data_IF_052620010698
#
_entry.id   IF_052620010698
#
_cell.length_a   1.000
_cell.length_b   1.000
_cell.length_c   1.000
_cell.angle_alpha   90.00
_cell.angle_beta   90.00
_cell.angle_gamma   90.00
#
_symmetry.space_group_name_H-M   'P 1'
#
loop_
_entity.id
_entity.type
_entity.pdbx_description
1 polymer ?
#
# COMPACT_ATOMS: atom_id res chain seq x y z
N UNK A 1 13.89 7.72 13.27
CA UNK A 1 14.22 8.94 12.78
C UNK A 1 13.43 10.09 13.33
N UNK A 2 12.11 10.06 13.05
CA UNK A 2 11.15 11.03 13.50
C UNK A 2 10.86 11.72 14.53
N UNK A 3 11.03 11.08 15.65
CA UNK A 3 11.11 11.45 17.12
C UNK A 3 12.66 11.87 17.63
N UNK A 4 13.44 11.44 17.12
CA UNK A 4 14.86 12.23 17.82
C UNK A 4 15.21 13.57 16.86
N UNK A 5 14.40 14.02 16.39
CA UNK A 5 14.49 15.39 16.00
C UNK A 5 13.77 16.47 16.60
N UNK A 6 12.51 15.99 17.73
CA UNK A 6 12.07 16.41 18.79
C UNK A 6 12.41 16.95 20.14
N UNK A 7 13.58 16.33 20.22
CA UNK A 7 14.21 16.79 22.06
C UNK A 7 14.61 18.40 21.55
N UNK A 8 14.32 19.47 22.56
CA UNK A 8 14.62 20.56 22.33
C UNK A 8 16.19 20.40 22.97
N UNK A 9 17.10 20.47 21.91
CA UNK A 9 18.50 20.36 22.47
C UNK A 9 19.29 21.30 21.56
N UNK A 10 20.16 22.26 21.79
CA UNK A 10 20.60 23.03 20.63
C UNK A 10 21.67 22.30 20.34
N UNK A 11 21.68 21.58 18.97
CA UNK A 11 22.24 21.13 17.69
C UNK A 11 23.10 22.09 16.94
N UNK A 12 24.28 22.02 16.85
CA UNK A 12 24.48 22.94 15.85
C UNK A 12 23.77 23.04 14.60
N UNK A 13 24.00 24.39 13.84
CA UNK A 13 22.98 24.62 13.22
C UNK A 13 22.99 23.41 11.04
N UNK A 14 23.95 23.22 11.29
CA UNK A 14 24.42 22.14 9.75
C UNK A 14 23.34 21.00 10.27
N UNK A 15 23.63 20.36 11.50
CA UNK A 15 22.25 18.88 12.19
C UNK A 15 21.09 19.68 11.75
N UNK A 16 20.42 21.23 12.54
CA UNK A 16 19.28 21.38 12.14
C UNK A 16 18.64 21.61 11.27
N UNK A 17 19.35 21.87 9.93
CA UNK A 17 18.90 22.03 9.03
C UNK A 17 18.83 20.38 8.15
N UNK A 18 19.90 19.49 8.11
CA UNK A 18 19.56 18.47 7.78
C UNK A 18 17.94 17.67 8.31
N UNK A 19 18.19 17.78 10.11
CA UNK A 19 17.14 17.18 10.50
C UNK A 19 15.24 17.72 10.03
N UNK A 20 15.81 18.85 9.67
CA UNK A 20 14.54 20.33 8.96
C UNK A 20 13.81 19.70 7.68
N UNK A 21 15.52 19.24 7.03
CA UNK A 21 15.05 18.53 5.41
C UNK A 21 14.39 16.99 5.44
N UNK A 22 14.76 16.17 6.90
CA UNK A 22 14.37 14.43 6.82
C UNK A 22 12.79 15.01 7.54
N UNK A 23 12.68 16.12 8.34
CA UNK A 23 11.29 15.71 9.17
C UNK A 23 10.57 16.49 7.88
N UNK A 24 10.28 17.80 6.63
CA UNK A 24 10.04 17.87 5.64
C UNK A 24 9.42 16.28 4.81
N UNK A 25 10.43 15.97 4.69
CA UNK A 25 10.33 14.47 3.77
C UNK A 25 9.09 13.62 4.47
N UNK A 26 9.30 13.11 6.10
CA UNK A 26 7.91 12.73 6.91
C UNK A 26 7.00 13.50 7.09
N UNK A 27 6.84 14.02 7.17
CA UNK A 27 5.65 15.00 7.12
C UNK A 27 5.32 14.88 5.72
N UNK A 28 5.70 14.47 4.62
CA UNK A 28 5.27 14.41 3.08
C UNK A 28 5.14 15.87 2.55
N UNK A 29 5.76 17.31 3.51
CA UNK A 29 5.77 18.50 2.95
C UNK A 29 6.65 18.56 1.78
N UNK A 30 6.15 18.49 0.62
CA UNK A 30 6.83 18.50 -0.45
C UNK A 30 5.86 19.76 -1.38
N UNK A 31 4.61 19.56 -0.70
CA UNK A 31 3.46 20.44 -1.32
C UNK A 31 3.79 22.44 -0.50
N UNK A 32 4.93 22.46 0.31
CA UNK A 32 4.09 23.73 0.77
C UNK A 32 3.30 24.16 1.15
N UNK A 33 2.25 23.21 1.79
CA UNK A 33 0.80 23.15 1.91
C UNK A 33 0.58 24.55 3.44
N UNK A 34 1.67 24.73 4.21
CA UNK A 34 1.74 26.11 4.96
C UNK A 34 1.33 27.47 4.42
N UNK A 35 1.67 27.86 3.00
CA UNK A 35 1.53 28.69 2.16
C UNK A 35 0.08 28.90 1.96
N UNK A 36 -0.83 27.77 1.58
CA UNK A 36 -2.36 27.79 1.07
C UNK A 36 -3.48 27.17 1.80
N UNK A 37 -3.00 26.48 2.80
CA UNK A 37 -3.82 26.07 3.72
C UNK A 37 -4.23 26.54 4.80
N UNK A 38 -3.04 27.28 5.82
CA UNK A 38 -2.90 28.59 6.79
C UNK A 38 -4.22 29.32 6.41
N UNK A 39 -3.38 30.16 5.18
CA UNK A 39 -4.61 31.63 4.75
C UNK A 39 -6.06 31.08 5.00
N UNK A 40 -6.53 29.66 4.86
CA UNK A 40 -7.84 29.29 4.63
C UNK A 40 -8.54 29.21 6.25
N UNK A 41 -7.96 29.10 7.34
CA UNK A 41 -7.97 28.51 8.35
C UNK A 41 -7.77 29.98 9.49
N UNK A 42 -6.47 30.78 9.15
CA UNK A 42 -6.14 31.66 9.82
C UNK A 42 -5.82 33.21 9.11
N UNK A 43 -6.50 34.32 9.61
CA UNK A 43 -5.78 35.37 9.72
C UNK A 43 -4.02 35.73 9.77
N UNK A 44 -3.45 36.68 9.12
CA UNK A 44 -2.25 37.29 9.31
C UNK A 44 -1.66 37.54 10.81
N UNK A 45 -2.61 38.05 11.37
CA UNK A 45 -2.63 38.44 12.72
C UNK A 45 -2.45 37.22 13.89
N UNK A 46 -3.18 36.19 13.33
CA UNK A 46 -3.65 35.00 14.35
C UNK A 46 -2.14 34.35 14.70
N UNK A 47 -1.62 34.63 13.10
CA UNK A 47 -0.30 34.22 12.98
C UNK A 47 0.82 34.30 13.89
N UNK A 48 0.98 35.71 13.41
CA UNK A 48 1.85 36.85 14.02
C UNK A 48 1.90 36.60 15.82
N UNK A 49 0.59 36.41 16.38
CA UNK A 49 0.01 36.51 17.91
C UNK A 49 1.14 34.87 18.43
N UNK A 50 1.08 34.13 17.60
CA UNK A 50 1.73 32.73 17.97
C UNK A 50 2.79 32.54 18.84
N UNK A 51 2.30 32.85 20.45
CA UNK A 51 3.39 32.67 21.73
C UNK A 51 3.89 31.56 21.88
N UNK A 52 5.26 31.25 22.06
CA UNK A 52 6.26 30.37 22.31
C UNK A 52 5.98 29.46 23.05
N UNK A 53 5.32 28.39 23.06
CA UNK A 53 5.48 27.18 23.28
C UNK A 53 6.85 26.38 22.14
N UNK A 54 7.00 26.90 21.39
CA UNK A 54 7.90 27.65 20.08
C UNK A 54 9.47 27.29 21.02
N UNK A 55 9.83 27.78 22.43
CA UNK A 55 10.84 27.65 22.87
C UNK A 55 11.18 26.23 22.62
N UNK A 56 10.26 25.04 22.95
CA UNK A 56 10.50 23.43 23.08
C UNK A 56 10.55 22.60 21.88
N UNK A 57 9.71 23.36 20.76
CA UNK A 57 9.87 22.80 19.93
C UNK A 57 10.15 23.62 18.47
N UNK A 58 10.76 25.00 18.28
CA UNK A 58 11.18 25.37 17.45
C UNK A 58 12.39 25.16 16.79
N UNK A 59 13.40 24.67 17.41
CA UNK A 59 14.56 23.89 17.13
C UNK A 59 14.33 22.79 16.10
N UNK A 60 12.94 22.19 16.10
CA UNK A 60 12.79 21.14 15.85
C UNK A 60 11.32 21.02 14.77
N UNK A 61 11.18 22.16 13.90
CA UNK A 61 10.48 22.12 12.42
C UNK A 61 8.93 22.59 13.27
N UNK A 62 8.35 22.43 14.56
CA UNK A 62 6.92 22.51 14.88
C UNK A 62 6.53 23.67 15.59
N UNK A 63 6.82 24.73 14.21
CA UNK A 63 7.18 26.15 15.03
C UNK A 63 5.39 26.40 15.15
N UNK A 64 4.24 25.82 15.49
CA UNK A 64 3.21 26.68 16.07
C UNK A 64 2.31 25.16 16.39
N UNK A 65 1.62 25.08 17.85
CA UNK A 65 0.84 24.56 18.28
C UNK A 65 0.00 23.68 17.30
N UNK A 66 -0.84 24.61 16.34
CA UNK A 66 -1.79 23.98 15.90
C UNK A 66 -1.84 23.21 14.79
N UNK A 67 -2.60 21.91 15.42
CA UNK A 67 -2.42 20.37 14.32
C UNK A 67 -2.51 21.11 12.73
N UNK A 68 -3.15 21.78 12.48
CA UNK A 68 -3.61 21.75 10.54
C UNK A 68 -1.85 22.43 10.56
N UNK A 69 -1.49 23.42 11.09
CA UNK A 69 -0.27 23.95 10.25
C UNK A 69 1.20 22.89 11.09
N UNK A 70 0.77 22.34 12.06
CA UNK A 70 1.75 21.41 12.10
C UNK A 70 2.09 20.21 11.50
N UNK A 71 0.62 19.51 10.53
CA UNK A 71 0.62 18.52 9.87
C UNK A 71 0.44 18.61 8.68
N UNK A 72 0.72 20.18 8.43
CA UNK A 72 0.65 20.44 6.84
C UNK A 72 0.29 19.14 5.88
N UNK A 73 1.00 19.04 4.91
CA UNK A 73 -0.03 17.88 3.89
C UNK A 73 -0.14 16.66 4.52
N UNK A 74 0.19 16.08 5.46
CA UNK A 74 -0.82 14.87 6.17
C UNK A 74 -2.13 15.32 6.79
N UNK A 75 -2.66 16.55 6.54
CA UNK A 75 -4.01 16.99 7.16
C UNK A 75 -4.30 16.84 5.58
N UNK A 76 -3.93 17.58 4.57
CA UNK A 76 -4.49 17.12 3.01
C UNK A 76 -4.71 15.87 2.47
N UNK A 77 -3.75 15.17 2.80
CA UNK A 77 -3.90 13.67 2.40
C UNK A 77 -5.07 12.80 3.50
N UNK A 78 -5.23 13.24 4.88
CA UNK A 78 -5.93 13.10 5.34
C UNK A 78 -7.90 13.33 4.80
N UNK A 79 -7.55 14.77 4.79
CA UNK A 79 -8.62 15.15 4.09
C UNK A 79 -9.17 14.35 2.72
N UNK A 80 -7.92 13.94 1.64
CA UNK A 80 -8.24 13.61 0.60
C UNK A 80 -8.81 11.49 0.88
N UNK A 81 -8.56 11.23 2.30
CA UNK A 81 -8.87 10.09 2.32
C UNK A 81 -10.24 9.98 3.43
N UNK A 82 -10.71 10.76 3.63
CA UNK A 82 -11.78 11.11 3.93
C UNK A 82 -12.82 10.92 3.23
N UNK A 83 -12.38 11.97 2.06
CA UNK A 83 -13.28 12.21 1.01
C UNK A 83 -13.53 10.92 -0.08
N UNK A 84 -12.76 10.06 -0.47
CA UNK A 84 -12.45 9.15 -1.00
C UNK A 84 -12.74 7.74 -0.18
N UNK A 85 -13.14 7.73 1.21
CA UNK A 85 -13.89 6.84 1.92
C UNK A 85 -15.67 7.25 1.87
N UNK A 86 -15.54 8.62 1.92
CA UNK A 86 -17.27 8.97 1.87
C UNK A 86 -17.73 8.34 -0.06
N UNK A 87 -16.61 8.89 -0.55
CA UNK A 87 -16.98 8.57 -2.04
C UNK A 87 -16.78 6.99 -2.58
N UNK A 88 -16.31 6.48 -1.69
CA UNK A 88 -16.55 4.82 -1.83
C UNK A 88 -17.62 4.51 -0.99
N UNK A 89 -17.94 4.47 -0.19
CA UNK A 89 -19.45 4.65 0.52
C UNK A 89 -20.58 5.11 -0.22
N UNK A 90 -20.75 6.07 -1.00
CA UNK A 90 -21.44 6.54 -1.83
C UNK A 90 -21.77 5.49 -3.43
N UNK A 91 -20.41 5.79 -3.50
CA UNK A 91 -20.27 4.35 -5.16
C UNK A 91 -20.63 3.20 -4.62
N UNK A 92 -20.73 2.67 -3.30
CA UNK A 92 -21.32 1.34 -3.05
C UNK A 92 -22.34 1.34 -2.85
N UNK A 93 -23.23 2.11 -2.12
CA UNK A 93 -24.83 2.38 -2.19
C UNK A 93 -25.61 2.60 -3.24
N UNK A 94 -24.86 3.41 -4.08
CA UNK A 94 -25.61 4.23 -5.38
C UNK A 94 -25.33 3.34 -6.26
N UNK A 95 -24.14 2.40 -6.89
CA UNK A 95 -23.76 2.19 -8.14
C UNK A 95 -24.06 0.53 -7.67
N UNK A 96 -24.19 0.32 -6.26
CA UNK A 96 -24.91 -1.27 -6.33
C UNK A 96 -26.25 -0.97 -7.26
N UNK A 97 -26.92 0.25 -6.69
CA UNK A 97 -28.57 -0.20 -6.81
C UNK A 97 -28.60 0.36 -8.06
N UNK A 98 -28.00 0.77 -9.03
CA UNK A 98 -28.28 1.08 -10.72
C UNK A 98 -27.82 -0.01 -11.62
N UNK A 99 -26.96 -0.83 -11.47
CA UNK A 99 -25.62 -1.35 -12.27
C UNK A 99 -25.72 -2.78 -11.66
N UNK A 100 -25.82 -3.84 -12.73
CA UNK A 100 -25.17 -5.10 -11.69
C UNK A 100 -23.84 -5.63 -12.14
N UNK A 101 -23.18 -4.50 -13.23
CA UNK A 101 -21.66 -4.92 -13.28
C UNK A 101 -20.84 -3.64 -11.57
N UNK A 102 -22.28 -2.97 -11.06
CA UNK A 102 -21.48 -2.09 -10.24
C UNK A 102 -20.63 -3.10 -8.62
N UNK A 103 -21.50 -4.29 -8.16
CA UNK A 103 -20.98 -4.65 -7.03
C UNK A 103 -19.47 -5.34 -7.37
N UNK A 104 -19.30 -5.71 -8.38
CA UNK A 104 -17.80 -6.91 -8.74
C UNK A 104 -16.95 -5.60 -8.92
N UNK A 105 -17.58 -4.43 -9.54
CA UNK A 105 -16.61 -2.95 -9.47
C UNK A 105 -16.03 -2.47 -8.26
N UNK A 106 -17.35 -2.35 -7.22
CA UNK A 106 -16.98 -1.70 -5.93
C UNK A 106 -16.21 -2.91 -5.16
N UNK A 107 -16.71 -4.12 -5.13
CA UNK A 107 -15.59 -5.11 -4.36
C UNK A 107 -14.38 -4.88 -4.82
N UNK A 108 -14.12 -5.00 -5.91
CA UNK A 108 -12.07 -5.08 -6.57
C UNK A 108 -11.60 -3.52 -6.11
N UNK A 109 -12.39 -2.31 -6.17
CA UNK A 109 -11.90 -0.76 -6.09
C UNK A 109 -11.65 -1.13 -4.34
N UNK A 110 -12.67 -1.66 -3.73
CA UNK A 110 -13.00 -1.82 -2.33
C UNK A 110 -11.56 -2.20 -1.44
N UNK A 111 -11.51 -3.52 -2.16
CA UNK A 111 -10.41 -4.62 -1.65
C UNK A 111 -8.90 -3.78 -1.53
N UNK A 112 -8.75 -3.38 -2.98
CA UNK A 112 -7.07 -2.70 -3.48
C UNK A 112 -6.59 -1.58 -3.13
N UNK A 113 -7.98 -0.52 -3.33
CA UNK A 113 -7.73 0.72 -3.39
C UNK A 113 -7.51 1.60 -2.19
N UNK A 114 -9.17 0.97 -1.45
CA UNK A 114 -9.83 1.82 -0.54
C UNK A 114 -8.94 1.34 0.95
N UNK A 115 -9.01 -0.26 1.18
CA UNK A 115 -8.69 -0.69 2.29
C UNK A 115 -6.75 -0.54 2.27
N UNK A 116 -6.16 -1.14 1.50
CA UNK A 116 -4.49 -1.14 1.62
C UNK A 116 -4.12 0.23 1.78
N UNK A 117 -4.67 1.04 1.10
CA UNK A 117 -4.36 2.61 1.03
C UNK A 117 -4.99 3.01 2.52
N UNK A 118 -5.80 3.09 2.94
CA UNK A 118 -6.25 3.31 4.55
C UNK A 118 -4.95 2.79 4.96
N UNK A 119 -5.30 1.38 5.61
CA UNK A 119 -3.91 0.54 6.50
C UNK A 119 -2.83 1.60 5.87
N UNK A 120 -2.15 1.65 5.19
CA UNK A 120 -1.42 2.08 4.71
C UNK A 120 -0.66 3.82 5.36
N UNK A 121 -1.79 4.93 5.00
CA UNK A 121 -1.99 5.95 5.32
C UNK A 121 -2.06 5.63 7.33
N UNK A 122 -2.71 4.78 7.64
CA UNK A 122 -2.52 5.56 9.24
C UNK A 122 -1.22 4.52 9.56
N UNK A 123 -0.32 3.22 8.87
CA UNK A 123 1.04 2.86 9.34
C UNK A 123 2.03 4.39 9.45
N UNK A 124 1.50 5.08 8.33
CA UNK A 124 2.71 6.21 7.56
C UNK A 124 2.15 7.29 8.64
N UNK A 125 1.07 7.72 9.12
CA UNK A 125 0.82 8.96 9.32
C UNK A 125 0.56 8.76 11.09
N UNK A 126 0.68 7.77 11.43
CA UNK A 126 -0.48 7.48 13.15
C UNK A 126 0.23 8.72 13.76
N UNK A 127 1.86 8.25 13.87
CA UNK A 127 2.87 9.17 14.86
C UNK A 127 3.43 10.14 14.51
N UNK A 128 2.97 11.14 13.17
CA UNK A 128 3.02 12.33 13.21
C UNK A 128 1.55 12.93 13.88
N UNK A 129 0.55 12.66 13.10
CA UNK A 129 -0.64 13.02 13.37
C UNK A 129 -0.86 12.94 14.90
N UNK A 130 -0.50 12.13 15.85
CA UNK A 130 -0.95 11.89 17.07
C UNK A 130 0.05 13.11 17.88
N UNK A 131 1.57 12.99 17.61
CA UNK A 131 2.31 13.94 18.09
C UNK A 131 1.63 15.38 18.05
N UNK A 132 1.06 15.52 16.56
CA UNK A 132 0.55 17.79 16.24
C UNK A 132 -1.17 17.23 17.28
N UNK A 133 -1.54 16.13 17.61
CA UNK A 133 -2.55 16.24 18.51
C UNK A 133 -2.32 16.45 19.74
N UNK A 134 -1.50 15.87 20.10
CA UNK A 134 -1.00 15.85 21.63
C UNK A 134 -0.20 17.45 21.88
N UNK A 135 0.15 18.09 20.56
CA UNK A 135 0.65 19.34 20.58
C UNK A 135 0.04 20.26 21.05
N UNK A 136 -1.14 20.40 20.27
CA UNK A 136 -2.12 21.29 20.20
C UNK A 136 -3.00 21.07 21.02
N UNK A 137 -3.06 19.72 22.05
CA UNK A 137 -3.84 20.23 23.72
C UNK A 137 -3.07 21.03 24.98
N UNK A 138 -1.88 21.20 24.31
CA UNK A 138 -1.15 22.22 25.11
C UNK A 138 -1.55 23.54 25.47
N UNK A 139 -2.45 24.33 23.90
CA UNK A 139 -2.70 25.14 24.03
C UNK A 139 -3.99 25.65 23.40
N UNK A 140 -5.10 25.00 24.58
CA UNK A 140 -6.20 26.18 23.87
C UNK A 140 -6.96 27.18 23.70
N UNK A 141 -6.65 27.72 22.62
CA UNK A 141 -7.32 28.43 22.15
C UNK A 141 -8.64 28.49 21.15
N UNK A 142 -9.95 29.19 21.70
CA UNK A 142 -11.06 29.42 20.93
C UNK A 142 -11.26 30.85 19.91
N UNK A 143 -10.44 31.51 19.68
CA UNK A 143 -10.48 32.79 18.73
C UNK A 143 -10.76 32.72 17.54
N UNK A 144 -10.60 31.66 17.00
CA UNK A 144 -10.75 31.44 15.42
C UNK A 144 -11.46 30.04 15.33
N UNK A 145 -12.30 30.24 14.21
CA UNK A 145 -12.81 28.88 13.51
C UNK A 145 -11.26 27.67 12.98
N UNK A 146 -10.17 28.53 12.85
CA UNK A 146 -9.40 27.19 12.77
C UNK A 146 -8.94 26.45 14.28
N UNK A 147 -8.90 27.16 15.29
CA UNK A 147 -8.60 26.63 16.09
C UNK A 147 -9.50 25.82 16.92
N UNK A 148 -11.34 26.03 16.43
CA UNK A 148 -11.95 24.77 16.87
C UNK A 148 -11.47 23.57 16.07
N UNK A 149 -11.66 23.91 14.33
CA UNK A 149 -11.35 22.85 13.95
C UNK A 149 -9.84 22.27 14.37
N UNK A 150 -9.06 22.09 14.89
CA UNK A 150 -7.52 21.83 15.42
C UNK A 150 -8.02 20.68 16.07
N UNK A 151 -8.48 21.91 17.34
CA UNK A 151 -9.02 20.87 18.34
C UNK A 151 -9.68 19.69 18.31
N UNK A 152 -11.02 19.75 17.32
CA UNK A 152 -11.76 18.76 17.16
C UNK A 152 -11.22 17.78 16.59
N UNK A 153 -10.28 17.81 15.59
CA UNK A 153 -9.30 16.98 14.92
C UNK A 153 -8.40 16.46 15.77
N UNK A 154 -7.52 17.30 16.97
CA UNK A 154 -7.09 16.75 17.99
C UNK A 154 -7.54 15.22 18.50
N UNK A 155 -8.86 15.89 19.22
CA UNK A 155 -9.50 14.88 19.74
C UNK A 155 -9.96 13.86 19.37
N UNK A 156 -10.29 14.12 18.07
CA UNK A 156 -10.94 13.04 17.61
C UNK A 156 -9.47 11.81 16.91
N UNK A 157 -8.26 12.12 16.94
CA UNK A 157 -6.94 11.47 16.66
C UNK A 157 -6.68 10.83 18.08
N UNK A 158 -6.50 11.67 18.90
CA UNK A 158 -6.16 10.94 20.12
C UNK A 158 -7.18 10.15 21.12
N UNK A 159 -8.60 10.27 21.12
CA UNK A 159 -9.84 9.30 21.59
C UNK A 159 -9.97 7.71 20.43
N UNK A 160 -9.70 8.39 18.88
CA UNK A 160 -9.20 7.10 18.26
C UNK A 160 -8.05 6.07 17.81
N UNK A 161 -7.07 6.56 18.57
CA UNK A 161 -5.44 6.24 18.38
C UNK A 161 -5.52 4.64 19.52
N UNK A 162 -5.89 5.06 20.49
CA UNK A 162 -6.25 3.13 21.21
C UNK A 162 -7.23 2.27 20.58
N UNK A 163 -8.29 2.79 20.04
CA UNK A 163 -9.19 2.18 19.32
C UNK A 163 -8.72 1.66 17.88
N UNK A 164 -8.14 2.19 16.87
CA UNK A 164 -7.00 1.87 16.28
C UNK A 164 -5.82 0.65 16.46
N UNK A 165 -5.57 0.86 17.18
CA UNK A 165 -4.72 -0.42 17.79
C UNK A 165 -5.17 -1.28 18.26
N UNK A 166 -5.92 -1.03 19.55
CA UNK A 166 -6.78 -2.70 19.58
C UNK A 166 -7.73 -3.01 18.48
N UNK A 167 -8.24 -2.20 17.49
CA UNK A 167 -9.35 -3.50 16.68
C UNK A 167 -7.93 -3.72 15.66
N UNK A 168 -6.92 -3.50 14.94
CA UNK A 168 -5.40 -4.09 14.37
C UNK A 168 -5.60 -5.59 15.17
N UNK A 169 -5.19 -5.40 16.79
CA UNK A 169 -5.03 -6.28 17.23
C UNK A 169 -5.67 -7.24 17.50
N UNK A 170 -7.25 -7.15 16.96
CA UNK A 170 -8.51 -7.95 17.36
C UNK A 170 -8.62 -8.32 15.54
N UNK A 171 -8.31 -7.74 14.58
CA UNK A 171 -8.55 -8.24 13.46
C UNK A 171 -7.73 -9.43 13.41
N UNK A 172 -6.20 -9.07 13.74
CA UNK A 172 -4.65 -10.16 13.13
C UNK A 172 -5.17 -11.39 14.63
N UNK A 173 -5.50 -10.94 15.57
CA UNK A 173 -5.71 -12.46 16.76
C UNK A 173 -7.02 -12.92 16.05
N UNK A 174 -8.35 -12.44 15.76
CA UNK A 174 -9.44 -13.41 15.17
C UNK A 174 -9.29 -14.12 13.28
N UNK A 175 -8.22 -13.41 13.19
CA UNK A 175 -7.82 -13.86 11.57
C UNK A 175 -6.68 -14.89 11.67
N UNK A 176 -5.80 -15.42 12.58
CA UNK A 176 -4.94 -15.85 13.31
C UNK A 176 -6.34 -17.16 13.58
N UNK A 177 -6.56 -16.91 14.64
CA UNK A 177 -7.90 -18.09 15.12
C UNK A 177 -8.53 -18.88 14.23
N UNK A 178 -9.34 -18.07 13.25
CA UNK A 178 -10.20 -18.55 12.26
C UNK A 178 -9.55 -19.04 11.14
N UNK A 179 -8.07 -19.25 11.03
CA UNK A 179 -7.10 -19.19 10.11
C UNK A 179 -6.87 -18.53 8.28
N UNK A 180 -7.97 -17.56 8.80
CA UNK A 180 -7.79 -16.51 7.36
C UNK A 180 -6.69 -15.51 7.20
N UNK A 181 -5.11 -15.88 7.75
CA UNK A 181 -4.17 -15.72 7.44
C UNK A 181 -4.11 -16.08 6.09
N UNK A 182 -4.49 -17.33 5.62
CA UNK A 182 -4.22 -18.41 4.09
C UNK A 182 -5.13 -17.57 3.28
N UNK A 183 -6.15 -17.09 3.65
CA UNK A 183 -7.35 -16.57 2.80
C UNK A 183 -6.71 -14.74 2.14
N UNK A 184 -6.92 -15.59 0.46
CA UNK A 184 -6.15 -14.21 -0.59
C UNK A 184 -6.87 -12.75 -0.67
N UNK A 185 -8.53 -12.72 0.50
CA UNK A 185 -8.98 -11.96 0.09
C UNK A 185 -9.20 -10.83 1.68
N UNK A 186 -8.41 -11.69 2.24
CA UNK A 186 -8.00 -11.27 3.81
C UNK A 186 -6.28 -10.71 3.74
N UNK A 187 -5.56 -11.29 2.80
CA UNK A 187 -4.64 -11.21 2.80
C UNK A 187 -4.38 -9.12 1.75
N UNK A 188 -5.16 -9.67 0.45
CA UNK A 188 -5.15 -8.39 -0.08
C UNK A 188 -5.75 -7.02 0.53
N UNK A 189 -6.50 -7.06 1.80
CA UNK A 189 -7.33 -5.79 2.15
C UNK A 189 -6.11 -5.47 3.52
N UNK A 190 -5.46 -6.60 4.31
CA UNK A 190 -4.29 -6.05 5.45
C UNK A 190 -2.85 -6.45 4.77
N UNK A 191 -2.91 -6.43 3.68
CA UNK A 191 -1.57 -6.79 3.13
C UNK A 191 -0.04 -6.05 3.56
N UNK A 192 -0.60 -4.86 3.90
CA UNK A 192 0.54 -3.32 4.23
C UNK A 192 0.92 -3.83 5.79
N UNK A 193 -0.40 -4.44 6.88
CA UNK A 193 -0.46 -4.74 8.00
C UNK A 193 0.56 -6.00 8.43
N UNK A 194 0.85 -6.96 7.23
CA UNK A 194 1.37 -8.18 7.37
C UNK A 194 2.70 -8.54 6.53
N UNK A 195 2.43 -7.68 5.57
CA UNK A 195 4.04 -7.84 4.63
C UNK A 195 5.37 -7.79 5.11
N UNK A 196 6.23 -8.97 4.62
CA UNK A 196 7.67 -9.13 5.82
C UNK A 196 7.42 -9.11 6.84
N UNK A 197 6.33 -9.75 7.57
CA UNK A 197 6.34 -10.16 9.00
C UNK A 197 6.24 -11.86 8.64
N UNK A 198 6.63 -12.58 10.05
CA UNK A 198 6.62 -13.94 10.65
C UNK A 198 5.31 -14.30 11.46
N UNK A 199 4.55 -14.38 10.29
CA UNK A 199 3.34 -14.74 11.52
C UNK A 199 3.18 -16.00 12.25
N UNK A 200 4.27 -16.87 12.19
CA UNK A 200 3.79 -18.14 12.73
C UNK A 200 4.64 -17.83 14.38
N UNK A 201 4.58 -16.78 14.72
CA UNK A 201 5.21 -16.31 15.56
C UNK A 201 4.11 -15.15 16.53
N UNK A 202 4.03 -14.89 17.36
CA UNK A 202 2.91 -14.45 18.02
C UNK A 202 3.47 -12.61 18.07
N UNK A 203 4.95 -12.81 18.35
CA UNK A 203 5.98 -11.37 18.32
C UNK A 203 5.81 -10.93 16.87
N UNK A 204 5.70 -11.83 15.70
CA UNK A 204 5.32 -11.16 13.93
C UNK A 204 3.99 -10.90 14.15
N UNK A 205 3.25 -11.83 14.76
CA UNK A 205 1.54 -11.22 14.56
C UNK A 205 1.53 -9.95 14.67
N UNK A 206 1.91 -9.67 16.14
CA UNK A 206 1.52 -8.46 16.79
C UNK A 206 2.43 -7.77 16.36
N UNK A 207 4.00 -7.65 15.34
CA UNK A 207 4.82 -6.65 15.36
C UNK A 207 4.58 -4.82 15.09
N UNK A 208 3.66 -4.94 14.02
CA UNK A 208 2.79 -3.37 13.78
C UNK A 208 2.25 -3.28 15.09
N UNK A 209 1.31 -3.63 15.76
CA UNK A 209 0.70 -2.93 17.19
C UNK A 209 1.87 -2.82 17.62
N UNK A 210 2.93 -3.35 18.27
CA UNK A 210 3.99 -3.28 19.42
C UNK A 210 4.63 -1.47 18.41
N UNK A 211 4.86 -1.65 17.48
CA UNK A 211 5.34 -0.31 16.80
C UNK A 211 4.61 0.81 17.51
N UNK A 212 2.82 0.74 17.17
CA UNK A 212 2.30 1.69 17.26
C UNK A 212 2.20 2.04 18.61
N UNK A 213 2.44 1.16 19.55
CA UNK A 213 2.29 1.23 20.99
C UNK A 213 3.96 1.73 21.26
N UNK A 214 4.58 1.32 20.82
CA UNK A 214 6.11 2.61 21.31
C UNK A 214 6.12 4.00 20.50
N UNK A 215 4.93 3.76 19.58
CA UNK A 215 5.07 5.64 19.34
C UNK A 215 4.15 6.09 20.35
N UNK A 216 2.76 5.70 20.86
CA UNK A 216 2.49 6.24 21.88
C UNK A 216 2.99 6.41 23.01
N UNK A 217 3.75 5.51 23.63
CA UNK A 217 5.06 5.43 24.35
C UNK A 217 5.72 6.68 24.37
N UNK A 218 6.56 6.79 23.17
CA UNK A 218 7.50 7.71 22.74
C UNK A 218 6.85 9.36 22.59
N UNK A 219 5.90 9.14 22.17
CA UNK A 219 4.74 10.75 22.32
C UNK A 219 4.94 11.15 23.92
N UNK A 220 4.47 10.21 24.68
CA UNK A 220 4.16 10.29 26.07
C UNK A 220 5.71 10.64 26.60
N UNK A 221 6.12 10.23 26.30
CA UNK A 221 8.31 10.63 27.19
C UNK A 221 8.14 11.39 26.46
N UNK A 222 8.09 12.22 25.48
CA UNK A 222 8.70 13.83 24.76
C UNK A 222 7.78 14.53 25.99
N UNK A 223 6.18 14.88 25.69
CA UNK A 223 5.37 15.57 26.19
C UNK A 223 5.76 15.68 27.73
N UNK A 224 5.97 14.12 28.73
CA UNK A 224 5.56 14.43 30.32
C UNK A 224 7.20 14.89 30.61
N UNK A 225 7.69 14.44 29.80
CA UNK A 225 9.50 14.74 30.28
C UNK A 225 9.93 16.10 29.51
N UNK A 226 8.85 16.95 28.95
CA UNK A 226 9.62 17.93 28.11
C UNK A 226 10.67 18.80 29.00
N UNK A 227 10.67 18.67 29.86
CA UNK A 227 11.48 19.99 30.64
C UNK A 227 12.33 19.54 31.61
N UNK A 228 12.73 18.16 30.96
CA UNK A 228 13.84 17.53 31.40
C UNK A 228 14.39 16.55 30.51
N UNK A 229 15.43 16.79 29.42
CA UNK A 229 16.07 16.47 27.98
C UNK A 229 16.69 14.89 28.98
N UNK A 230 17.67 15.06 29.61
CA UNK A 230 18.44 14.04 30.03
C UNK A 230 17.76 12.92 30.66
N UNK A 231 16.08 12.98 30.74
CA UNK A 231 15.23 11.92 31.70
C UNK A 231 14.44 11.05 30.21
N UNK A 232 13.83 11.90 29.11
CA UNK A 232 13.93 11.62 27.92
C UNK A 232 14.76 11.30 27.04
N UNK A 233 15.49 11.72 27.27
CA UNK A 233 17.12 10.71 26.61
C UNK A 233 17.26 9.38 26.83
N UNK A 234 17.09 9.28 28.27
CA UNK A 234 17.54 7.72 28.77
C UNK A 234 16.54 6.90 28.81
N UNK A 235 15.45 7.77 28.83
CA UNK A 235 14.04 6.75 28.52
C UNK A 235 13.72 6.02 27.38
N UNK A 236 14.13 7.20 26.34
CA UNK A 236 14.09 6.74 24.49
C UNK A 236 14.77 5.52 24.64
N UNK A 237 16.46 5.98 25.32
CA UNK A 237 17.49 4.82 25.09
C UNK A 237 17.08 3.75 25.36
N UNK A 238 16.27 3.48 27.04
CA UNK A 238 16.10 1.91 27.44
C UNK A 238 14.71 1.87 26.85
N UNK A 239 14.32 2.27 25.58
CA UNK A 239 12.90 2.23 25.17
C UNK A 239 13.81 0.74 24.04
N UNK A 240 14.62 1.93 23.19
CA UNK A 240 15.05 1.00 22.03
C UNK A 240 15.95 0.11 22.58
N UNK A 241 16.89 -0.40 23.14
CA UNK A 241 17.17 -1.32 24.13
C UNK A 241 16.05 -2.24 23.83
N UNK A 242 15.00 -2.09 24.48
CA UNK A 242 14.08 -2.73 25.00
C UNK A 242 13.56 -3.29 23.66
N UNK A 243 13.71 -2.93 22.45
CA UNK A 243 13.06 -3.26 21.44
C UNK A 243 14.52 -3.75 20.33
N UNK A 244 15.85 -4.07 20.62
CA UNK A 244 16.73 -4.21 20.28
C UNK A 244 16.19 -6.02 20.65
N UNK A 245 16.44 -6.16 21.71
CA UNK A 245 15.93 -7.36 22.97
C UNK A 245 14.71 -7.66 22.31
N UNK A 246 13.78 -7.47 21.76
CA UNK A 246 12.65 -7.28 21.53
C UNK A 246 12.61 -8.21 20.17
N UNK A 247 13.59 -7.34 18.99
CA UNK A 247 13.72 -8.01 17.32
C UNK A 247 14.74 -9.28 17.88
N UNK A 248 15.54 -9.58 18.63
CA UNK A 248 16.46 -10.78 18.73
C UNK A 248 15.79 -11.73 19.37
N UNK A 249 15.03 -12.16 19.96
CA UNK A 249 14.35 -12.54 20.78
C UNK A 249 12.54 -13.32 20.16
N UNK A 250 11.82 -12.38 19.44
CA UNK A 250 11.31 -12.34 18.70
C UNK A 250 11.07 -12.96 17.60
N UNK A 251 12.10 -12.35 17.20
CA UNK A 251 12.14 -12.43 15.60
C UNK A 251 10.71 -12.38 14.63
N UNK A 252 10.44 -10.70 14.50
CA UNK A 252 9.39 -10.55 13.89
C UNK A 252 9.30 -11.53 12.06
N UNK A 253 10.52 -10.77 11.86
CA UNK A 253 11.12 -10.91 10.17
C UNK A 253 11.37 -12.54 9.65
N UNK A 254 10.89 -13.05 8.86
CA UNK A 254 10.78 -14.27 8.15
C UNK A 254 12.66 -14.30 7.76
N UNK A 255 13.24 -13.48 7.41
CA UNK A 255 15.09 -13.36 6.68
C UNK A 255 15.75 -12.87 7.88
N UNK A 256 16.98 -13.26 8.42
CA UNK A 256 17.93 -12.96 9.37
C UNK A 256 18.64 -11.36 8.83
N UNK A 257 18.68 -11.03 7.56
CA UNK A 257 19.04 -9.43 7.00
C UNK A 257 18.14 -8.51 7.47
N UNK A 258 16.72 -9.08 7.45
CA UNK A 258 15.56 -7.88 8.15
C UNK A 258 15.43 -7.75 9.56
N UNK A 259 15.79 -8.81 10.49
CA UNK A 259 15.96 -8.88 11.67
C UNK A 259 17.42 -7.81 12.35
N UNK A 260 19.06 -8.43 11.17
CA UNK A 260 19.99 -8.01 11.66
C UNK A 260 19.75 -6.04 11.16
N UNK A 261 19.20 -5.89 9.82
CA UNK A 261 18.85 -4.28 9.72
C UNK A 261 18.21 -3.55 10.90
N UNK A 262 17.01 -4.26 11.30
CA UNK A 262 15.66 -3.69 12.22
C UNK A 262 16.87 -3.54 13.81
N UNK A 263 17.51 -4.18 13.79
CA UNK A 263 18.23 -4.22 15.05
C UNK A 263 19.39 -2.71 14.76
N UNK A 264 19.93 -3.09 13.13
CA UNK A 264 20.92 -1.97 13.49
C UNK A 264 20.53 -0.42 13.72
N UNK A 265 18.72 -0.52 12.87
CA UNK A 265 18.20 0.78 13.02
C UNK A 265 18.45 1.22 14.66
N UNK A 266 17.51 0.35 15.21
CA UNK A 266 17.70 0.40 16.87
C UNK A 266 19.07 0.91 17.76
N UNK A 267 19.84 0.28 17.23
CA UNK A 267 21.12 0.47 17.81
C UNK A 267 21.37 1.90 17.16
N UNK A 268 21.64 2.39 15.94
CA UNK A 268 21.46 3.96 15.40
C UNK A 268 21.08 4.82 16.45
N UNK A 269 19.52 4.34 16.52
CA UNK A 269 18.88 5.07 17.31
C UNK A 269 19.49 5.50 18.70
N UNK A 270 19.38 4.61 19.57
CA UNK A 270 20.12 4.67 20.50
C UNK A 270 21.48 5.53 20.72
N UNK A 271 22.56 4.77 20.02
CA UNK A 271 23.97 5.93 19.54
C UNK A 271 23.82 7.66 19.14
N UNK A 272 22.37 7.50 18.33
CA UNK A 272 22.08 8.78 18.40
C UNK A 272 21.56 9.50 19.48
N UNK A 273 20.60 9.36 20.23
CA UNK A 273 20.17 9.52 21.77
C UNK A 273 21.08 10.10 22.57
N UNK A 274 22.30 8.53 22.51
CA UNK A 274 23.73 8.86 23.49
C UNK A 274 24.36 9.72 22.98
N UNK A 275 24.81 10.57 21.85
CA UNK A 275 25.41 11.36 21.12
C UNK A 275 24.53 13.02 21.66
N UNK A 276 23.43 13.15 21.35
CA UNK A 276 22.71 13.96 21.98
C UNK A 276 22.74 14.04 23.63
N UNK A 277 22.53 12.87 24.47
CA UNK A 277 23.22 13.52 25.74
C UNK A 277 24.31 13.87 26.08
N UNK A 278 25.51 13.84 25.19
CA UNK A 278 26.30 14.59 25.33
C UNK A 278 26.08 15.96 25.17
N UNK A 279 25.35 16.35 24.21
CA UNK A 279 25.15 17.62 23.83
C UNK A 279 24.01 18.20 25.20
N UNK A 280 23.53 17.35 26.12
CA UNK A 280 22.90 18.29 27.33
C UNK A 280 23.90 18.78 28.08
N UNK A 281 23.45 19.97 28.36
CA UNK A 281 24.12 20.75 30.17
C UNK A 281 26.04 20.61 29.92
N UNK A 282 26.81 20.29 29.42
CA UNK A 282 28.16 19.78 29.95
C UNK A 282 28.98 20.39 29.31
N UNK A 283 29.00 20.85 28.01
CA UNK A 283 29.81 21.38 27.17
C UNK A 283 29.98 22.75 26.94
N UNK A 284 30.43 23.37 27.49
CA UNK A 284 31.03 24.92 26.70
C UNK A 284 31.91 25.36 25.50
N UNK A 285 32.65 24.35 25.82
CA UNK A 285 33.51 23.84 24.56
C UNK A 285 33.22 24.15 23.12
N UNK A 286 32.69 25.00 22.02
CA UNK A 286 32.49 25.01 20.47
C UNK A 286 33.32 24.42 19.55
N UNK A 287 34.34 24.21 19.86
CA UNK A 287 34.74 22.62 18.82
C UNK A 287 34.28 21.27 19.32
N UNK A 288 34.27 20.91 20.36
CA UNK A 288 33.33 19.77 20.85
C UNK A 288 31.98 19.30 20.40
N UNK A 289 31.36 20.35 20.79
CA UNK A 289 29.89 20.58 20.38
C UNK A 289 29.81 20.52 18.83
N UNK A 290 30.33 21.21 17.91
CA UNK A 290 31.16 21.01 16.66
C UNK A 290 31.26 18.96 16.38
N UNK A 291 32.25 19.10 16.98
CA UNK A 291 32.73 17.09 16.36
C UNK A 291 31.00 16.31 16.85
N UNK A 292 30.51 16.43 18.00
CA UNK A 292 29.36 16.27 18.24
C UNK A 292 28.19 16.27 17.46
N UNK A 293 28.03 17.22 16.51
CA UNK A 293 27.13 17.53 15.63
C UNK A 293 27.70 16.91 14.49
N UNK A 294 28.99 16.49 13.99
CA UNK A 294 29.41 15.74 12.74
C UNK A 294 29.12 14.38 12.79
N UNK A 295 29.21 13.72 14.16
CA UNK A 295 29.08 12.36 14.60
C UNK A 295 27.78 12.23 14.57
N UNK A 296 26.38 13.09 14.77
CA UNK A 296 25.13 13.06 14.74
C UNK A 296 24.80 13.05 13.44
N UNK A 297 24.88 13.82 12.96
CA UNK A 297 25.04 13.90 10.70
C UNK A 297 25.27 12.47 10.21
N UNK A 298 26.81 12.30 10.56
CA UNK A 298 27.25 10.48 10.19
C UNK A 298 26.46 9.66 10.53
N UNK A 299 25.63 9.40 11.55
CA UNK A 299 24.95 8.45 11.98
C UNK A 299 23.38 8.57 11.46
N UNK A 300 23.27 9.70 11.38
CA UNK A 300 21.94 9.55 10.76
C UNK A 300 22.19 9.51 8.83
N UNK A 301 23.05 10.04 8.19
CA UNK A 301 23.50 10.00 6.99
C UNK A 301 23.63 8.05 6.34
N UNK A 302 24.48 7.65 7.78
CA UNK A 302 24.67 6.02 7.43
C UNK A 302 23.68 5.58 7.69
N UNK A 303 22.85 5.84 8.69
CA UNK A 303 21.30 5.14 8.70
C UNK A 303 20.61 5.25 7.58
N UNK A 304 20.01 6.34 6.72
CA UNK A 304 19.86 6.42 5.70
C UNK A 304 20.44 5.93 4.52
N UNK A 305 21.92 5.84 4.07
CA UNK A 305 22.13 5.21 3.04
C UNK A 305 22.23 3.12 3.05
N UNK A 306 22.63 3.15 4.74
CA UNK A 306 21.94 1.36 4.78
C UNK A 306 20.93 1.12 4.21
N UNK A 307 19.63 1.70 4.79
CA UNK A 307 18.66 1.55 4.61
C UNK A 307 18.03 1.50 3.17
N UNK A 308 18.70 2.94 2.51
CA UNK A 308 18.55 2.96 0.95
C UNK A 308 19.06 1.80 -0.18
N UNK A 309 20.65 1.16 0.34
CA UNK A 309 21.30 0.36 -0.15
C UNK A 309 20.55 -1.15 -0.21
N UNK A 310 19.74 -1.09 0.89
CA UNK A 310 19.33 -2.48 1.63
C UNK A 310 17.32 -2.61 0.24
N UNK A 311 17.01 -1.58 0.10
CA UNK A 311 16.19 -1.61 -0.81
C UNK A 311 16.46 -1.68 -2.33
N UNK A 312 17.30 -0.83 -2.50
CA UNK A 312 17.95 -0.62 -3.71
C UNK A 312 18.01 -2.31 -4.14
N UNK A 313 19.19 -2.73 -3.04
CA UNK A 313 19.95 -4.34 -2.94
C UNK A 313 18.55 -5.65 -3.22
N UNK A 314 17.61 -5.48 -2.67
CA UNK A 314 16.09 -6.14 -2.96
C UNK A 314 15.56 -5.83 -3.61
N UNK A 315 15.49 -4.49 -4.51
CA UNK A 315 14.75 -4.49 -5.49
C UNK A 315 15.51 -5.36 -6.91
N UNK A 316 16.89 -5.22 -7.25
CA UNK A 316 18.09 -5.72 -8.09
C UNK A 316 17.50 -7.05 -7.99
N UNK A 317 17.45 -7.75 -6.73
CA UNK A 317 17.75 -8.95 -6.25
C UNK A 317 16.51 -9.57 -7.29
N UNK A 318 15.09 -9.11 -6.64
CA UNK A 318 13.61 -9.14 -7.43
C UNK A 318 13.92 -9.26 -9.04
N UNK A 319 14.60 -8.14 -9.53
CA UNK A 319 14.54 -7.72 -10.81
C UNK A 319 15.35 -9.28 -11.39
N UNK A 320 16.94 -9.47 -10.92
CA UNK A 320 17.61 -10.82 -11.23
C UNK A 320 16.91 -12.12 -11.18
N UNK A 321 16.09 -11.86 -10.23
CA UNK A 321 15.15 -13.02 -9.89
C UNK A 321 14.28 -13.46 -11.49
N UNK A 322 13.64 -12.69 -11.16
CA UNK A 322 12.59 -12.42 -12.49
C UNK A 322 13.32 -13.11 -13.67
N UNK A 323 14.48 -12.07 -14.04
CA UNK A 323 15.09 -12.92 -15.42
C UNK A 323 15.53 -13.88 -15.07
N UNK A 324 16.40 -14.53 -13.96
CA UNK A 324 16.63 -15.82 -13.88
C UNK A 324 15.28 -16.95 -14.13
N UNK A 325 14.36 -16.84 -13.19
CA UNK A 325 13.10 -17.43 -13.72
C UNK A 325 12.75 -17.66 -15.12
N UNK A 326 12.68 -16.08 -15.56
CA UNK A 326 12.75 -16.30 -17.03
C UNK A 326 13.29 -17.21 -17.96
N UNK A 327 14.55 -16.67 -17.68
CA UNK A 327 15.89 -17.80 -18.59
C UNK A 327 15.47 -19.40 -17.89
N UNK A 328 15.03 -19.41 -17.05
CA UNK A 328 14.79 -21.39 -16.51
C UNK A 328 13.90 -21.88 -17.31
N UNK A 329 12.68 -20.76 -17.56
CA UNK A 329 11.47 -20.98 -17.90
C UNK A 329 11.92 -21.47 -19.82
N UNK A 330 12.64 -20.40 -20.02
CA UNK A 330 12.78 -20.60 -21.59
C UNK A 330 14.00 -21.63 -21.97
N UNK A 331 15.15 -21.99 -20.83
CA UNK A 331 16.06 -23.07 -20.56
C UNK A 331 15.15 -24.58 -21.01
N UNK A 332 14.12 -24.77 -19.77
CA UNK A 332 12.42 -26.09 -19.89
C UNK A 332 11.82 -26.28 -20.51
N UNK A 333 11.67 -24.91 -22.02
CA UNK A 333 11.25 -25.30 -22.84
C UNK A 333 11.68 -25.66 -24.09
N UNK A 334 12.63 -25.47 -24.23
CA UNK A 334 14.11 -25.44 -25.38
C UNK A 334 14.48 -27.16 -25.10
N UNK A 335 14.48 -27.17 -23.84
CA UNK A 335 15.08 -29.37 -23.03
C UNK A 335 13.57 -29.93 -23.85
N UNK A 336 12.59 -29.00 -23.58
CA UNK A 336 11.32 -30.20 -23.59
C UNK A 336 11.01 -29.88 -25.29
N UNK A 337 11.58 -29.07 -25.90
CA UNK A 337 11.57 -28.96 -27.29
C UNK A 337 12.86 -30.03 -27.99
N UNK A 338 13.39 -30.07 -27.35
CA UNK A 338 14.42 -31.22 -28.23
C UNK A 338 14.14 -32.26 -27.70
N UNK A 339 13.26 -33.33 -26.56
CA UNK A 339 12.76 -33.97 -25.56
C UNK A 339 11.71 -34.49 -27.29
N UNK A 340 11.23 -33.30 -27.39
CA UNK A 340 9.53 -33.72 -28.73
C UNK A 340 9.84 -34.39 -29.87
N UNK A 341 11.29 -33.09 -30.50
CA UNK A 341 11.53 -33.79 -31.85
C UNK A 341 12.11 -35.00 -31.86
N UNK A 342 12.39 -35.48 -30.86
CA UNK A 342 13.15 -36.69 -30.74
C UNK A 342 12.23 -38.07 -30.82
N UNK A 343 11.37 -37.94 -30.48
CA UNK A 343 9.87 -39.13 -30.29
C UNK A 343 9.11 -39.41 -31.87
N UNK A 344 8.75 -40.27 -32.16
CA UNK A 344 8.31 -40.61 -33.75
C UNK A 344 7.04 -39.87 -33.11
N UNK A 345 6.38 -39.41 -32.17
CA UNK A 345 4.83 -38.60 -31.78
C UNK A 345 5.05 -37.48 -32.06
N UNK A 346 6.20 -36.75 -31.46
CA UNK A 346 6.51 -35.39 -31.22
C UNK A 346 6.57 -34.75 -32.89
N UNK A 347 7.06 -35.63 -33.56
CA UNK A 347 7.13 -35.58 -35.07
C UNK A 347 5.68 -34.64 -35.79
N UNK A 348 5.09 -35.54 -35.05
CA UNK A 348 3.16 -35.23 -35.83
C UNK A 348 2.62 -34.19 -35.15
N UNK A 349 2.92 -33.85 -33.79
CA UNK A 349 2.55 -33.11 -32.83
C UNK A 349 3.27 -32.12 -33.53
N UNK A 350 4.66 -31.58 -33.50
CA UNK A 350 5.30 -29.96 -33.82
C UNK A 350 4.78 -29.35 -35.57
N UNK A 351 4.22 -31.11 -36.10
CA UNK A 351 3.51 -30.12 -37.40
C UNK A 351 1.82 -29.89 -36.74
N UNK A 352 1.38 -30.14 -35.96
CA UNK A 352 0.24 -29.33 -35.26
C UNK A 352 0.18 -28.42 -34.90
N UNK A 353 1.32 -28.27 -33.96
CA UNK A 353 1.47 -27.51 -33.20
C UNK A 353 1.80 -25.91 -34.23
N UNK A 354 2.57 -26.12 -35.29
CA UNK A 354 3.05 -25.49 -36.60
C UNK A 354 1.75 -24.36 -36.87
N UNK A 355 1.01 -25.72 -37.21
CA UNK A 355 -0.30 -25.42 -38.07
C UNK A 355 -1.09 -24.64 -36.34
N UNK A 356 -0.85 -24.85 -35.72
CA UNK A 356 -1.64 -23.88 -34.79
C UNK A 356 -1.79 -22.54 -34.82
N UNK A 357 -0.01 -22.24 -34.08
CA UNK A 357 0.71 -21.08 -34.78
C UNK A 357 0.19 -20.48 -35.84
N UNK A 358 0.49 -20.91 -37.08
CA UNK A 358 0.60 -20.38 -38.34
C UNK A 358 -1.35 -19.76 -38.11
N UNK A 359 -1.86 -20.41 -37.86
CA UNK A 359 -3.92 -19.96 -37.55
C UNK A 359 -3.77 -19.08 -36.58
N UNK A 360 -2.92 -18.74 -35.27
CA UNK A 360 -3.24 -17.55 -34.66
C UNK A 360 -2.44 -16.36 -35.10
N UNK A 361 -1.52 -16.62 -35.87
CA UNK A 361 -0.97 -15.54 -36.69
C UNK A 361 -1.82 -14.99 -37.67
N UNK A 362 -2.71 -15.85 -38.20
CA UNK A 362 -3.62 -15.64 -39.19
C UNK A 362 -4.93 -15.26 -38.24
N UNK A 363 -5.04 -15.24 -37.52
CA UNK A 363 -6.04 -14.59 -36.89
C UNK A 363 -5.71 -13.58 -36.14
N UNK A 364 -4.70 -13.33 -36.08
CA UNK A 364 -4.10 -11.92 -34.99
C UNK A 364 -4.18 -10.54 -36.62
N UNK A 365 -3.59 -11.56 -37.73
CA UNK A 365 -3.96 -10.82 -39.07
C UNK A 365 -5.27 -10.15 -39.54
N UNK A 366 -6.19 -10.72 -39.90
CA UNK A 366 -7.27 -11.03 -39.60
C UNK A 366 -8.20 -10.40 -38.64
N UNK A 367 -7.76 -10.17 -37.56
CA UNK A 367 -8.26 -8.91 -36.31
C UNK A 367 -7.91 -7.74 -36.52
N UNK A 368 -6.60 -7.88 -37.32
CA UNK A 368 -6.00 -6.03 -37.60
C UNK A 368 -6.91 -5.69 -38.59
N UNK A 369 -6.84 -6.63 -39.75
CA UNK A 369 -7.45 -5.99 -40.93
C UNK A 369 -9.02 -5.45 -40.92
N UNK A 370 -9.80 -6.55 -39.88
CA UNK A 370 -10.92 -6.31 -39.73
C UNK A 370 -11.04 -4.98 -38.84
N UNK A 371 -10.15 -5.05 -37.98
CA UNK A 371 -10.32 -3.58 -37.09
C UNK A 371 -9.97 -2.17 -37.63
N UNK A 372 -9.15 -2.30 -38.81
CA UNK A 372 -8.58 -1.36 -39.59
C UNK A 372 -9.99 -1.15 -40.68
N UNK A 373 -10.87 -1.88 -41.20
CA UNK A 373 -11.84 -1.94 -42.18
C UNK A 373 -13.01 -1.05 -41.27
N UNK A 374 -13.52 -1.64 -40.08
CA UNK A 374 -14.40 -1.02 -39.21
C UNK A 374 -13.72 0.81 -38.90
N UNK A 375 -12.29 1.08 -38.53
CA UNK A 375 -11.79 2.49 -38.67
C UNK A 375 -12.13 3.14 -39.82
N UNK A 376 -11.63 2.12 -40.91
CA UNK A 376 -12.35 3.00 -42.10
C UNK A 376 -13.81 3.23 -42.44
N UNK A 377 -14.58 2.11 -42.84
CA UNK A 377 -16.10 2.14 -42.49
C UNK A 377 -16.94 3.26 -41.53
N UNK A 378 -16.16 3.56 -40.23
CA UNK A 378 -16.86 4.57 -39.32
C UNK A 378 -16.30 5.97 -39.63
N UNK A 379 -14.61 6.49 -40.41
CA UNK A 379 -14.67 7.33 -40.89
C UNK A 379 -15.31 7.89 -41.87
N UNK A 380 -15.44 6.99 -43.16
CA UNK A 380 -16.08 7.36 -44.60
C UNK A 380 -17.85 7.29 -44.01
N UNK A 381 -18.22 6.16 -43.05
CA UNK A 381 -20.08 7.37 -43.04
C UNK A 381 -19.89 7.85 -42.30
N UNK A 382 -19.23 8.70 -41.09
CA UNK A 382 -19.20 9.67 -40.42
C UNK A 382 -19.54 10.78 -41.30
N UNK A 383 -18.42 10.46 -42.37
CA UNK A 383 -18.26 12.13 -43.31
C UNK A 383 -19.72 11.98 -44.37
N UNK A 384 -19.88 10.63 -44.48
CA UNK A 384 -21.16 10.97 -45.81
C UNK A 384 -22.22 11.40 -44.82
N UNK A 385 -22.86 11.02 -43.63
CA UNK A 385 -24.06 11.65 -42.72
C UNK A 385 -23.57 13.29 -42.48
N UNK A 386 -22.23 13.30 -42.37
CA UNK A 386 -21.77 14.86 -41.65
C UNK A 386 -22.07 15.55 -43.43
N UNK A 387 -22.18 15.10 -44.08
CA UNK A 387 -21.98 15.75 -45.39
C UNK A 387 -23.63 15.90 -46.03
N UNK A 388 -24.65 14.72 -45.81
CA UNK A 388 -25.94 14.46 -46.01
C UNK A 388 -26.94 15.65 -44.80
N UNK A 389 -25.97 15.70 -43.87
CA UNK A 389 -26.81 16.62 -43.01
C UNK A 389 -26.59 18.23 -43.53
N UNK A 390 -25.24 18.61 -43.64
CA UNK A 390 -25.00 19.41 -44.27
C UNK A 390 -25.44 20.14 -45.70
N UNK A 391 -25.94 19.24 -46.48
CA UNK A 391 -26.65 19.58 -47.56
C UNK A 391 -28.33 19.79 -47.27
N UNK A 392 -28.80 18.93 -46.47
CA UNK A 392 -30.14 19.03 -45.52
C UNK A 392 -29.99 20.60 -45.14
N UNK A 393 -29.21 21.19 -44.33
CA UNK A 393 -29.47 22.29 -43.79
C UNK A 393 -29.26 23.20 -44.90
N UNK A 394 -28.48 23.49 -46.29
CA UNK A 394 -28.38 24.48 -46.99
C UNK A 394 -29.89 23.63 -47.64
N UNK A 395 -30.42 23.11 -48.03
CA UNK A 395 -31.33 23.01 -48.95
C UNK A 395 -33.12 23.58 -48.18
N UNK A 396 -32.88 23.39 -46.61
CA UNK A 396 -34.08 23.95 -46.11
C UNK A 396 -33.59 25.78 -45.30
N UNK A 397 -32.68 26.03 -45.67
CA UNK A 397 -32.32 27.76 -45.46
C UNK A 397 -32.88 28.67 -46.66
N UNK A 398 -33.22 27.47 -48.06
CA UNK A 398 -33.34 28.99 -49.21
C UNK A 398 -35.03 28.59 -49.44
N UNK A 399 -35.83 27.69 -47.99
CA UNK A 399 -37.24 27.52 -48.68
C UNK A 399 -38.04 28.20 -46.95
N UNK A 400 -38.16 29.48 -46.46
CA UNK A 400 -38.81 29.83 -45.82
C UNK A 400 -38.97 31.12 -46.13
N UNK A 401 -40.03 31.66 -46.97
CA UNK A 401 -41.20 32.82 -47.54
C UNK A 401 -42.29 32.00 -47.59
N UNK A 402 -43.24 32.54 -46.83
CA UNK A 402 -45.19 32.51 -46.79
C UNK A 402 -44.99 31.28 -45.98
N UNK A 403 -45.85 31.56 -45.26
CA UNK A 403 -47.13 30.91 -44.28
C UNK A 403 -47.57 30.25 -44.32
N UNK A 404 -48.81 29.75 -43.62
CA UNK A 404 -49.51 29.87 -42.72
C UNK A 404 -50.23 28.88 -42.16
N UNK A 405 -51.19 28.73 -40.74
CA UNK A 405 -51.53 28.05 -39.85
C UNK A 405 -51.28 26.52 -39.65
N UNK A 406 -51.49 26.28 -38.57
CA UNK A 406 -52.51 26.04 -37.64
C UNK A 406 -53.60 24.73 -38.28
N UNK A 407 -53.64 23.83 -37.59
CA UNK A 407 -53.83 23.28 -36.59
C UNK A 407 -54.56 21.69 -36.29
N UNK A 408 -54.26 20.53 -35.05
CA UNK A 408 -54.21 19.09 -34.45
C UNK A 408 -54.22 17.90 -35.32
N UNK A 409 -53.21 16.78 -34.25
CA UNK A 409 -53.37 16.28 -33.93
C UNK A 409 -52.28 15.04 -33.54
N UNK A 410 -52.61 14.31 -32.43
CA UNK A 410 -51.95 13.09 -32.03
C UNK A 410 -50.62 12.80 -31.33
N UNK A 411 -50.60 12.53 -30.29
CA UNK A 411 -49.91 11.87 -29.14
C UNK A 411 -49.84 10.71 -29.42
N UNK A 412 -48.64 9.44 -30.29
CA UNK A 412 -48.24 8.63 -28.80
C UNK A 412 -46.72 8.53 -29.66
N UNK A 413 -46.38 8.01 -28.36
CA UNK A 413 -44.96 6.93 -28.48
C UNK A 413 -44.31 6.31 -29.57
N UNK A 414 -43.43 6.26 -30.22
CA UNK A 414 -42.52 5.19 -31.19
C UNK A 414 -41.84 3.97 -30.16
N UNK A 415 -42.46 3.32 -29.58
CA UNK A 415 -41.59 1.92 -29.28
C UNK A 415 -41.38 1.00 -30.22
N UNK A 416 -40.44 0.91 -31.26
CA UNK A 416 -39.59 0.34 -32.58
C UNK A 416 -38.70 -0.01 -32.93
N UNK A 417 -38.25 -0.05 -32.17
CA UNK A 417 -36.16 -0.86 -32.66
C UNK A 417 -35.80 -1.49 -31.39
N UNK A 418 -36.82 -2.50 -31.47
CA UNK A 418 -36.35 -3.77 -29.97
C UNK A 418 -36.75 -5.22 -30.98
N UNK A 419 -36.97 -5.52 -31.74
CA UNK A 419 -37.41 -6.22 -32.13
C UNK A 419 -36.77 -6.42 -33.75
N UNK A 420 -35.41 -7.00 -33.55
CA UNK A 420 -34.98 -7.64 -35.08
C UNK A 420 -33.67 -8.44 -34.66
N UNK A 421 -33.30 -9.18 -33.66
CA UNK A 421 -32.27 -10.05 -34.11
C UNK A 421 -32.15 -11.12 -32.92
N UNK A 422 -33.30 -11.91 -33.01
CA UNK A 422 -33.46 -13.33 -32.34
C UNK A 422 -34.13 -14.29 -33.59
N UNK A 423 -33.24 -15.19 -33.63
CA UNK A 423 -33.89 -16.21 -34.61
C UNK A 423 -32.15 -16.49 -35.89
N UNK A 424 -31.20 -17.17 -35.03
CA UNK A 424 -30.43 -18.49 -35.71
C UNK A 424 -29.60 -18.77 -34.36
N UNK A 425 -29.88 -19.22 -33.35
CA UNK A 425 -28.61 -20.23 -32.47
C UNK A 425 -29.45 -21.66 -32.74
N UNK A 426 -28.54 -22.57 -33.66
CA UNK A 426 -29.10 -23.99 -33.65
C UNK A 426 -27.86 -24.40 -32.36
N UNK A 427 -28.33 -25.40 -31.69
CA UNK A 427 -27.87 -26.31 -30.59
C UNK A 427 -26.59 -26.87 -31.12
N UNK A 428 -25.42 -26.45 -30.60
CA UNK A 428 -24.39 -27.39 -31.05
C UNK A 428 -24.53 -28.84 -29.71
N UNK A 429 -24.09 -30.06 -30.22
CA UNK A 429 -24.08 -31.45 -29.19
C UNK A 429 -23.28 -31.28 -28.08
N UNK A 430 -23.42 -30.95 -27.35
CA UNK A 430 -22.53 -31.45 -25.84
C UNK A 430 -22.05 -33.40 -26.48
N UNK A 431 -20.85 -33.38 -26.70
CA UNK A 431 -19.86 -34.54 -26.56
C UNK A 431 -19.39 -34.75 -25.56
N UNK A 432 -20.20 -35.28 -24.80
CA UNK A 432 -19.64 -36.57 -23.22
C UNK A 432 -18.60 -37.65 -23.29
N UNK A 433 -17.76 -36.69 -23.00
CA UNK A 433 -16.42 -37.61 -23.02
C UNK A 433 -16.58 -38.26 -21.73
N UNK A 434 -16.74 -39.76 -21.66
CA UNK A 434 -16.55 -40.63 -20.12
C UNK A 434 -15.28 -40.86 -20.60
N UNK A 435 -14.38 -40.55 -20.18
CA UNK A 435 -13.27 -41.45 -19.86
C UNK A 435 -13.10 -42.27 -18.39
N UNK A 436 -13.88 -43.55 -18.39
CA UNK A 436 -13.73 -44.42 -17.20
C UNK A 436 -12.16 -44.56 -16.98
N UNK A 437 -12.02 -44.63 -15.59
CA UNK A 437 -10.83 -45.36 -14.64
C UNK A 437 -10.42 -46.51 -15.23
N UNK A 438 -9.27 -46.48 -15.71
CA UNK A 438 -8.34 -47.41 -15.48
C UNK A 438 -6.86 -47.35 -15.56
N UNK A 439 -6.56 -47.72 -13.96
CA UNK A 439 -4.69 -48.70 -13.69
C UNK A 439 -4.18 -48.51 -14.97
N UNK A 440 -2.91 -48.24 -13.59
CA UNK A 440 -1.35 -48.65 -13.62
C UNK A 440 -0.87 -48.62 -12.56
N UNK A 441 -0.68 -49.65 -11.36
CA UNK A 441 0.74 -50.66 -11.79
C UNK A 441 1.75 -50.09 -11.91
N UNK A 442 1.89 -50.27 -10.26
CA UNK A 442 3.70 -50.50 -9.65
C UNK A 442 4.34 -50.96 -10.78
N UNK A 443 5.45 -50.24 -10.90
CA UNK A 443 7.22 -50.40 -11.36
C UNK A 443 7.98 -50.34 -10.08
N UNK A 444 8.54 -51.46 -9.63
CA UNK A 444 9.41 -51.13 -8.38
C UNK A 444 10.88 -51.06 -9.70
N UNK A 445 11.55 -50.36 -8.89
CA UNK A 445 12.83 -50.38 -9.09
C UNK A 445 13.87 -50.69 -8.20
N UNK A 446 13.91 -51.86 -7.71
CA UNK A 446 15.39 -51.70 -7.05
C UNK A 446 16.67 -52.15 -7.43
N UNK A 447 17.86 -51.16 -7.25
CA UNK A 447 19.00 -51.46 -7.48
C UNK A 447 20.11 -50.18 -7.15
N UNK A 448 20.48 -50.24 -5.92
CA UNK A 448 22.21 -50.72 -5.69
C UNK A 448 22.80 -49.80 -5.86
N UNK A 449 23.40 -48.26 -5.01
CA UNK A 449 24.77 -48.28 -4.70
C UNK A 449 24.30 -47.30 -3.67
N UNK A 450 25.08 -47.74 -2.27
CA UNK A 450 25.39 -47.10 -1.52
C UNK A 450 26.96 -46.87 -0.88
N UNK A 451 27.78 -46.22 -0.20
CA UNK A 451 27.11 -45.80 0.97
C UNK A 451 28.03 -44.53 1.55
N UNK A 452 27.47 -43.52 1.93
CA UNK A 452 27.91 -42.41 3.10
C UNK A 452 27.54 -41.95 3.93
N UNK A 453 27.11 -41.90 5.17
CA UNK A 453 26.98 -41.24 6.48
C UNK A 453 25.86 -40.01 6.64
N UNK A 454 24.57 -40.43 7.06
CA UNK A 454 23.84 -39.62 8.06
C UNK A 454 23.68 -38.42 7.88
N UNK A 455 22.89 -37.72 7.88
CA UNK A 455 22.37 -36.25 8.74
C UNK A 455 20.52 -36.38 8.77
N UNK A 456 19.96 -37.24 9.67
CA UNK A 456 18.67 -37.55 9.62
C UNK A 456 17.97 -36.01 9.99
N UNK A 457 17.12 -35.47 8.93
CA UNK A 457 16.19 -35.00 8.79
C UNK A 457 14.50 -35.66 8.99
N UNK A 458 13.59 -35.74 9.71
CA UNK A 458 12.87 -36.27 9.68
C UNK A 458 11.60 -36.06 9.02
N UNK A 459 11.93 -36.67 7.48
CA UNK A 459 10.50 -36.18 6.87
C UNK A 459 9.14 -36.77 7.34
N UNK A 460 8.56 -35.66 7.50
CA UNK A 460 6.91 -36.19 8.34
C UNK A 460 6.28 -36.82 7.06
N UNK A 461 5.62 -38.07 6.82
CA UNK A 461 4.76 -38.65 6.08
C UNK A 461 3.46 -38.27 6.23
N UNK A 462 2.96 -36.89 5.53
CA UNK A 462 1.22 -36.26 5.47
C UNK A 462 0.54 -37.56 5.35
N UNK A 463 0.54 -38.97 5.00
CA UNK A 463 -0.21 -39.49 4.31
C UNK A 463 -0.46 -40.59 5.54
N UNK A 464 0.17 -40.26 7.12
CA UNK A 464 -0.06 -40.85 8.19
C UNK A 464 -1.14 -40.06 8.82
N UNK A 465 -0.85 -38.64 8.76
CA UNK A 465 -2.01 -37.71 9.51
C UNK A 465 -3.41 -37.90 8.68
N UNK A 466 -3.49 -37.85 7.48
CA UNK A 466 -4.79 -37.92 7.04
C UNK A 466 -5.42 -40.00 7.36
N UNK A 467 -4.68 -40.65 7.76
CA UNK A 467 -5.32 -42.11 7.66
C UNK A 467 -5.83 -42.05 9.32
N UNK A 468 -5.25 -41.14 10.43
CA UNK A 468 -5.81 -41.27 11.70
C UNK A 468 -7.22 -40.08 11.86
N UNK A 469 -7.49 -38.95 11.30
CA UNK A 469 -8.27 -38.16 11.77
C UNK A 469 -9.81 -38.91 10.85
N UNK A 470 -9.90 -40.06 10.60
CA UNK A 470 -10.88 -40.96 10.10
C UNK A 470 -11.42 -42.26 10.72
N UNK A 471 -10.54 -42.36 12.02
CA UNK A 471 -11.18 -42.79 13.58
C UNK A 471 -10.98 -42.07 14.77
N UNK A 472 -12.49 -41.72 14.63
CA UNK A 472 -12.68 -40.72 16.06
C UNK A 472 -14.37 -41.54 16.43
N UNK A 473 -14.83 -42.57 16.96
CA UNK A 473 -16.18 -42.57 16.90
C UNK A 473 -16.70 -41.76 17.51
N UNK A 474 -18.26 -41.24 17.33
CA UNK A 474 -18.79 -40.24 17.96
C UNK A 474 -19.26 -40.96 19.43
N UNK A 475 -19.26 -39.94 20.52
CA UNK A 475 -18.99 -39.91 21.99
C UNK A 475 -19.94 -38.27 22.21
#
# INVERSE_FOLDING_TARGET
MMILSIISINVPGLVQIVQQILLNFIYMDLLQTDKWVTPIFYTEEQLAEDEPLNMFFDLNGLGSPRFIVTTGSSFVFLVIFVFEHLLYIFARDFISRFTPLGPRLADKLSQKLHWAGTVRFIMQQFAPLLLASVMNLFKFEFSSVGDFINIQCSAVIIVSSPYIVLKFASVLHNAKAKGMLEDEAFTSQYEDLIDGLNLTTTVGLYWNIIIFVRWIITIAIIILFRDVNSVQITLLMTLSIFFMALLQLGRPFPSPPDVTLATLNELLISAYLYLLMCLTDYNELGAFRLFIGLALLFTVVFCVVVNVLYVFGGLVGIGARRVYLKWLRCRARQARGKKYVETPAGKEQVKLETIEEEVEDWKEQTQKMVGQQVRRGNNESSNSLLNDINTMRQTNANSSLNNEEQDILQDQPIDLYKRQFQLNESPIPLLRLNLDAEQTQTLDFKMLVGPSSFSRKRIVDYSQKARDMNRKPFR
#
